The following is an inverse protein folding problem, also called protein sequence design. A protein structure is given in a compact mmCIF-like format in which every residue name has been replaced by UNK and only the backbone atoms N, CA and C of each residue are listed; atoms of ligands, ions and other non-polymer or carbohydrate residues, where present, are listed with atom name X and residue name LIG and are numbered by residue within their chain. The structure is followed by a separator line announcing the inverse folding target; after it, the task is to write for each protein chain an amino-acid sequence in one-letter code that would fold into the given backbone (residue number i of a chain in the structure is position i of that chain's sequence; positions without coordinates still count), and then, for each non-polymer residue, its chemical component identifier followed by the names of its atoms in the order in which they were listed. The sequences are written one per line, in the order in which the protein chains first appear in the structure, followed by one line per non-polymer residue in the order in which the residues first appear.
data_IF_863709749231
#
_entry.id   IF_863709749231
#
_cell.length_a   1.000
_cell.length_b   1.000
_cell.length_c   1.000
_cell.angle_alpha   90.00
_cell.angle_beta   90.00
_cell.angle_gamma   90.00
#
_symmetry.space_group_name_H-M   'P 1'
#
loop_
_entity.id
_entity.type
_entity.pdbx_description
1 polymer ?
#
# COMPACT_ATOMS: atom_id res chain seq x y z
N UNK A 1 2.73 -5.99 -8.07
CA UNK A 1 3.51 -6.58 -6.85
C UNK A 1 5.07 -6.19 -6.59
N UNK A 2 5.62 -6.67 -7.86
CA UNK A 2 7.53 -6.45 -7.52
C UNK A 2 7.87 -5.10 -7.08
N UNK A 3 7.07 -3.85 -8.24
CA UNK A 3 7.33 -2.68 -8.05
C UNK A 3 6.93 -2.52 -6.31
N UNK A 4 6.16 -2.82 -5.59
CA UNK A 4 5.70 -2.48 -4.45
C UNK A 4 6.37 -3.22 -3.34
N UNK A 5 7.10 -4.03 -3.53
CA UNK A 5 7.83 -5.00 -2.96
C UNK A 5 9.26 -3.79 -2.99
N UNK A 6 9.93 -3.75 -3.86
CA UNK A 6 11.11 -3.30 -3.88
C UNK A 6 11.21 -1.61 -3.73
N UNK A 7 9.59 -1.05 -3.46
CA UNK A 7 9.97 0.55 -2.98
C UNK A 7 9.74 0.40 -1.41
N UNK A 8 9.04 -0.98 -0.95
CA UNK A 8 8.87 -1.25 -0.04
C UNK A 8 10.01 -1.55 0.99
N UNK A 9 11.06 -1.94 0.56
CA UNK A 9 12.49 -2.63 1.11
C UNK A 9 13.46 -1.41 0.81
N UNK A 10 13.02 -0.36 0.06
CA UNK A 10 13.85 0.68 -0.27
C UNK A 10 13.59 1.65 0.90
N UNK A 11 12.13 1.65 1.12
CA UNK A 11 11.77 2.50 2.30
C UNK A 11 12.50 2.03 3.89
N UNK A 12 12.32 1.06 3.86
CA UNK A 12 12.70 0.15 5.11
C UNK A 12 14.11 0.30 5.08
N UNK A 13 14.90 -0.06 4.37
CA UNK A 13 16.41 0.15 4.23
C UNK A 13 16.97 2.14 4.85
N UNK A 14 16.17 2.74 3.94
CA UNK A 14 16.64 4.22 4.07
C UNK A 14 15.93 4.61 5.60
N UNK A 15 15.09 3.67 6.43
CA UNK A 15 14.63 3.92 7.31
C UNK A 15 15.47 3.52 8.54
N UNK A 16 16.14 2.42 8.31
CA UNK A 16 17.27 1.48 9.06
C UNK A 16 18.30 2.55 9.11
N UNK A 17 19.11 2.90 8.12
CA UNK A 17 20.18 3.58 7.94
C UNK A 17 19.96 5.34 8.08
N UNK A 18 18.93 6.13 8.87
CA UNK A 18 18.13 7.07 9.24
C UNK A 18 18.33 7.81 8.15
N UNK A 19 18.44 7.93 7.19
CA UNK A 19 18.47 8.50 5.61
C UNK A 19 17.72 9.86 5.34
N UNK A 20 18.15 11.27 5.36
CA UNK A 20 17.13 12.65 5.67
C UNK A 20 16.18 12.28 4.42
N UNK A 21 15.72 11.47 3.58
CA UNK A 21 14.05 11.35 3.65
C UNK A 21 13.86 9.81 3.51
N UNK A 22 13.57 9.57 4.29
CA UNK A 22 13.44 8.29 5.08
C UNK A 22 11.68 8.45 5.26
N UNK A 23 11.42 9.61 5.84
CA UNK A 23 10.07 9.78 6.03
C UNK A 23 9.51 9.60 4.86
N UNK A 24 9.92 10.08 3.46
CA UNK A 24 9.35 10.48 2.40
C UNK A 24 8.69 9.02 1.80
N UNK A 25 9.99 8.42 1.49
CA UNK A 25 10.18 6.89 1.08
C UNK A 25 9.29 6.14 2.18
N UNK A 26 9.18 6.08 3.20
CA UNK A 26 7.95 6.01 4.02
C UNK A 26 6.67 5.79 3.68
N UNK A 27 6.08 7.52 3.55
CA UNK A 27 4.80 7.71 2.57
C UNK A 27 4.52 7.17 1.31
N UNK A 28 5.43 7.06 0.67
CA UNK A 28 5.31 6.60 -0.68
C UNK A 28 5.40 5.34 -0.82
N UNK A 29 5.90 4.20 -0.02
CA UNK A 29 5.78 3.57 0.01
C UNK A 29 4.32 2.76 0.36
N UNK A 30 4.08 3.42 1.92
CA UNK A 30 2.65 2.84 2.13
C UNK A 30 1.39 3.32 1.16
N UNK A 31 1.31 4.63 0.59
CA UNK A 31 0.58 4.69 -0.28
C UNK A 31 0.48 3.55 -1.22
N UNK A 32 1.76 3.89 -2.09
CA UNK A 32 1.67 2.44 -3.39
C UNK A 32 1.53 1.13 -2.89
N UNK A 33 1.83 0.56 -1.95
CA UNK A 33 2.04 -1.14 -1.77
C UNK A 33 0.48 -1.09 -1.42
N UNK A 34 -0.34 -0.54 -0.26
CA UNK A 34 -1.80 -0.21 0.04
C UNK A 34 -2.31 -0.58 -1.52
N UNK A 35 -2.88 0.86 -2.19
CA UNK A 35 -3.01 1.05 -3.39
C UNK A 35 -2.69 -0.13 -4.18
N UNK A 36 -1.82 -1.04 -4.87
CA UNK A 36 -1.45 -2.18 -5.77
C UNK A 36 -1.80 -3.54 -4.83
N UNK A 37 -1.88 -3.61 -3.48
CA UNK A 37 -2.39 -4.90 -2.68
C UNK A 37 -3.81 -4.88 -3.03
N UNK A 38 -4.74 -3.65 -2.71
CA UNK A 38 -6.12 -4.04 -2.48
C UNK A 38 -6.35 -4.22 -4.12
N UNK A 39 -6.07 -3.47 -4.97
CA UNK A 39 -6.17 -3.69 -7.05
C UNK A 39 -6.38 -5.18 -6.74
N UNK A 40 -4.92 -5.51 -6.47
CA UNK A 40 -4.58 -6.94 -6.87
C UNK A 40 -5.54 -8.07 -6.06
N UNK A 41 -5.82 -8.06 -5.18
CA UNK A 41 -6.78 -8.55 -4.92
C UNK A 41 -8.10 -8.76 -4.76
N UNK A 42 -8.50 -7.28 -5.19
CA UNK A 42 -9.84 -6.83 -5.77
C UNK A 42 -9.68 -7.76 -7.14
N UNK A 43 -8.92 -7.55 -7.93
CA UNK A 43 -8.95 -8.72 -9.36
C UNK A 43 -8.63 -9.81 -9.33
N UNK A 44 -8.21 -10.11 -7.95
CA UNK A 44 -8.72 -11.55 -7.70
C UNK A 44 -9.60 -12.28 -7.37
N UNK A 45 -10.23 -11.19 -6.58
CA UNK A 45 -11.99 -12.19 -5.97
C UNK A 45 -12.66 -11.75 -7.47
N UNK A 46 -12.41 -10.84 -8.47
CA UNK A 46 -12.97 -10.79 -9.86
C UNK A 46 -13.06 -12.34 -10.36
N UNK A 47 -11.40 -12.85 -10.56
CA UNK A 47 -11.35 -13.74 -11.48
C UNK A 47 -11.66 -15.20 -10.63
N UNK A 48 -12.16 -15.33 -9.02
CA UNK A 48 -12.59 -15.81 -8.72
C UNK A 48 -14.31 -16.40 -8.89
N UNK A 49 -14.94 -15.10 -9.24
CA UNK A 49 -16.29 -14.83 -9.57
C UNK A 49 -17.17 -15.26 -8.73
N UNK A 50 -18.22 -15.84 -8.28
CA UNK A 50 -19.20 -15.98 -6.91
C UNK A 50 -18.24 -16.60 -5.77
N UNK A 51 -17.47 -17.50 -6.26
CA UNK A 51 -16.87 -18.27 -5.27
C UNK A 51 -15.60 -17.64 -4.34
N UNK A 52 -15.34 -16.56 -5.02
CA UNK A 52 -14.51 -15.06 -4.53
C UNK A 52 -15.03 -14.76 -3.02
N UNK A 53 -16.30 -14.68 -3.66
CA UNK A 53 -17.37 -14.44 -2.25
C UNK A 53 -17.92 -15.08 -1.29
N UNK A 54 -17.45 -16.35 -1.24
CA UNK A 54 -17.69 -17.84 -0.55
C UNK A 54 -16.58 -17.26 0.84
N UNK A 55 -16.85 -17.40 2.03
CA UNK A 55 -16.09 -17.13 3.16
C UNK A 55 -15.73 -18.74 2.86
N UNK A 56 -15.81 -19.78 2.54
CA UNK A 56 -15.00 -20.86 2.12
C UNK A 56 -13.69 -20.64 1.90
N UNK A 57 -13.70 -20.10 0.44
CA UNK A 57 -12.69 -19.51 0.17
C UNK A 57 -11.49 -18.61 0.41
N UNK A 58 -12.17 -17.44 1.34
CA UNK A 58 -11.01 -16.33 1.95
C UNK A 58 -10.84 -15.13 1.35
N UNK A 59 -10.86 -15.10 0.22
CA UNK A 59 -10.79 -13.98 -1.07
C UNK A 59 -11.60 -13.19 -0.27
N UNK A 60 -12.87 -12.84 -0.34
CA UNK A 60 -13.93 -12.21 0.37
C UNK A 60 -12.89 -11.42 1.26
N UNK A 61 -12.54 -12.08 2.41
CA UNK A 61 -11.84 -11.37 3.67
C UNK A 61 -10.66 -10.74 3.51
N UNK A 62 -9.80 -11.50 2.32
CA UNK A 62 -8.44 -10.41 1.86
C UNK A 62 -8.66 -9.51 1.77
N UNK A 63 -9.37 -9.10 0.65
CA UNK A 63 -10.40 -7.97 0.07
C UNK A 63 -10.74 -6.80 1.40
N UNK A 64 -11.00 -7.60 1.87
CA UNK A 64 -11.90 -6.51 3.35
C UNK A 64 -11.24 -6.06 4.08
N UNK A 65 -9.88 -7.11 4.41
CA UNK A 65 -8.71 -7.10 5.42
C UNK A 65 -7.82 -5.56 5.22
N UNK A 66 -7.68 -6.05 3.34
CA UNK A 66 -6.74 -5.26 2.87
C UNK A 66 -7.60 -3.43 2.70
N UNK A 67 -8.35 -3.55 2.39
CA UNK A 67 -9.21 -2.23 2.71
C UNK A 67 -9.09 -0.95 3.53
N UNK A 68 -8.49 -1.38 4.91
CA UNK A 68 -8.08 -0.61 6.08
C UNK A 68 -6.82 0.04 5.93
N UNK A 69 -5.95 -0.93 5.19
CA UNK A 69 -4.79 -0.37 5.28
C UNK A 69 -4.79 0.87 4.36
N UNK A 70 -5.56 1.41 3.12
CA UNK A 70 -5.56 2.79 2.72
C UNK A 70 -5.65 3.71 3.59
N UNK A 71 -6.52 3.35 5.30
CA UNK A 71 -7.06 4.17 5.46
C UNK A 71 -6.11 4.57 6.94
N UNK A 72 -5.84 3.69 7.91
CA UNK A 72 -4.98 3.80 9.02
C UNK A 72 -4.08 4.19 8.51
N UNK A 73 -3.27 4.21 9.83
CA UNK A 73 -1.30 5.10 9.48
C UNK A 73 -1.22 5.90 8.54
N UNK A 74 -2.46 6.63 8.13
CA UNK A 74 -2.39 7.85 7.69
C UNK A 74 -2.68 7.63 6.15
N UNK A 75 -4.07 8.52 6.04
CA UNK A 75 -4.99 7.75 4.68
C UNK A 75 -3.75 8.20 3.74
N UNK A 76 -4.07 7.21 2.69
CA UNK A 76 -3.34 7.44 1.15
C UNK A 76 -3.33 8.98 0.84
N UNK A 77 -4.41 10.05 0.76
CA UNK A 77 -4.52 10.86 0.60
C UNK A 77 -3.30 12.29 1.12
N UNK A 78 -3.60 11.43 2.64
CA UNK A 78 -2.50 12.43 3.82
C UNK A 78 -1.00 11.90 3.32
N UNK A 79 -0.88 10.45 2.75
CA UNK A 79 0.57 10.32 1.96
C UNK A 79 0.90 11.24 0.82
N UNK A 80 -0.59 11.13 -0.05
CA UNK A 80 0.32 11.99 -1.61
C UNK A 80 0.07 13.53 -1.05
N UNK A 81 -0.25 14.28 0.12
CA UNK A 81 -0.44 15.39 0.47
C UNK A 81 1.41 15.49 1.38
N UNK A 82 1.80 14.57 1.93
CA UNK A 82 2.85 14.35 2.65
C UNK A 82 4.32 14.20 1.79
N UNK A 83 4.15 13.72 0.18
CA UNK A 83 5.24 13.40 -0.46
C UNK A 83 5.05 14.38 -1.59
N UNK A 84 3.97 15.05 -1.87
CA UNK A 84 3.62 16.31 -2.54
C UNK A 84 4.81 17.58 -1.54
N UNK A 85 4.33 18.00 -0.71
CA UNK A 85 5.25 18.88 0.37
C UNK A 85 6.82 18.70 0.15
N UNK A 86 7.00 17.57 0.47
CA UNK A 86 8.34 16.81 0.33
C UNK A 86 9.19 16.88 -0.99
N UNK A 87 8.36 17.36 -2.09
CA UNK A 87 8.84 17.70 -3.41
C UNK A 87 9.04 18.66 -3.64
N UNK A 88 7.99 19.59 -2.94
CA UNK A 88 8.13 21.16 -3.31
C UNK A 88 8.65 21.94 -2.72
N UNK A 89 8.93 21.54 -1.59
CA UNK A 89 10.42 22.19 -0.54
C UNK A 89 11.39 21.90 -0.66
N UNK A 90 12.13 21.48 -1.93
CA UNK A 90 13.01 21.23 -2.26
C UNK A 90 13.38 21.77 -3.60
#
# INVERSE_FOLDING_TARGET
LQAARALLYKAAWKLDHKTPDAGKFCAMAKQFVTDAAFETANDALQIHGGYGYLADYGMEKIVRDLRVHQILEGTNEIMRMIVSRALLAA
#
